data_IF_680129842145
#
_entry.id   IF_680129842145
#
_cell.length_a   1.000
_cell.length_b   1.000
_cell.length_c   1.000
_cell.angle_alpha   90.00
_cell.angle_beta   90.00
_cell.angle_gamma   90.00
#
_symmetry.space_group_name_H-M   'P 1'
#
loop_
_entity.id
_entity.type
_entity.pdbx_description
1 polymer ?
#
# COMPACT_ATOMS: atom_id res chain seq x y z
N UNK A 1 -19.19 -8.00 -21.17
CA UNK A 1 -18.68 -6.88 -20.74
C UNK A 1 -17.86 -6.79 -19.15
N UNK A 2 -16.62 -7.22 -19.75
CA UNK A 2 -15.97 -7.59 -17.81
C UNK A 2 -15.97 -6.12 -17.35
N UNK A 3 -16.62 -6.41 -16.36
CA UNK A 3 -16.52 -5.17 -15.18
C UNK A 3 -15.30 -5.20 -14.43
N UNK A 4 -14.10 -4.76 -14.73
CA UNK A 4 -12.97 -4.80 -13.83
C UNK A 4 -13.69 -3.99 -12.58
N UNK A 5 -14.09 -5.09 -11.60
CA UNK A 5 -13.82 -4.67 -10.49
C UNK A 5 -12.55 -4.18 -9.65
N UNK A 6 -12.38 -2.67 -9.62
CA UNK A 6 -10.90 -2.44 -8.97
C UNK A 6 -11.29 -2.59 -7.78
N UNK A 7 -11.09 -3.70 -6.88
CA UNK A 7 -11.48 -3.99 -5.13
C UNK A 7 -11.11 -3.12 -5.00
N UNK A 8 -11.97 -2.03 -3.80
CA UNK A 8 -11.86 -0.99 -3.17
C UNK A 8 -10.89 -1.65 -2.03
N UNK A 9 -10.96 -2.86 -1.49
CA UNK A 9 -10.03 -2.95 -0.73
C UNK A 9 -8.82 -2.74 -0.89
N UNK A 10 -7.84 -2.20 -1.58
CA UNK A 10 -6.85 -1.43 -1.67
C UNK A 10 -6.01 -0.48 -0.66
N UNK A 11 -5.67 -1.12 0.35
CA UNK A 11 -4.92 -0.52 1.41
C UNK A 11 -4.31 0.52 1.24
N UNK A 12 -4.15 1.50 2.13
CA UNK A 12 -3.04 2.64 1.94
C UNK A 12 -1.82 1.92 2.28
N UNK A 13 -0.85 2.95 2.07
CA UNK A 13 0.76 2.11 2.82
C UNK A 13 0.68 2.38 4.21
N UNK A 14 0.06 3.04 4.74
CA UNK A 14 -0.72 2.81 6.61
C UNK A 14 -0.98 1.57 7.25
N UNK A 15 -1.70 0.84 6.47
CA UNK A 15 -2.05 -0.85 6.55
C UNK A 15 -1.50 -1.79 6.54
N UNK A 16 -0.07 -1.41 5.82
CA UNK A 16 1.38 -2.25 5.17
C UNK A 16 2.06 -1.78 6.71
N UNK A 17 2.11 -1.92 7.61
CA UNK A 17 2.95 -1.74 9.18
C UNK A 17 3.65 -0.97 8.73
N UNK A 18 3.88 0.52 8.26
CA UNK A 18 5.12 1.17 7.89
C UNK A 18 5.02 1.80 9.06
N UNK A 19 6.67 2.43 9.44
CA UNK A 19 6.43 3.65 10.04
C UNK A 19 5.82 4.93 9.98
N UNK A 20 4.66 5.72 10.26
CA UNK A 20 4.02 7.01 10.18
C UNK A 20 5.00 7.99 9.53
N UNK A 21 6.22 8.12 9.81
CA UNK A 21 7.41 8.56 9.12
C UNK A 21 7.52 8.48 7.34
N UNK A 22 7.14 7.17 7.81
CA UNK A 22 7.39 6.35 6.06
C UNK A 22 6.20 6.90 4.63
N UNK A 23 5.14 6.59 5.79
CA UNK A 23 3.77 6.91 4.80
C UNK A 23 3.69 8.66 4.51
N UNK A 24 4.57 9.26 5.15
CA UNK A 24 4.00 10.86 4.99
C UNK A 24 5.54 10.94 3.74
N UNK A 25 6.38 10.20 3.92
CA UNK A 25 7.26 11.28 2.93
C UNK A 25 6.56 10.16 1.30
N UNK A 26 6.18 9.41 1.06
CA UNK A 26 5.58 8.07 0.29
C UNK A 26 4.43 9.41 -0.59
N UNK A 27 3.50 9.75 0.47
CA UNK A 27 2.53 10.98 0.18
C UNK A 27 2.43 11.62 -0.06
N UNK A 28 4.10 12.44 0.08
CA UNK A 28 4.51 13.70 -0.05
C UNK A 28 5.39 13.71 -1.70
N UNK A 29 5.76 12.58 -1.97
CA UNK A 29 6.27 12.04 -3.19
C UNK A 29 4.99 11.73 -4.36
N UNK A 30 3.79 11.48 -3.84
CA UNK A 30 3.05 11.47 -4.81
C UNK A 30 2.48 9.44 -4.71
N UNK A 31 2.95 8.82 -3.55
CA UNK A 31 2.84 7.52 -4.04
C UNK A 31 1.53 7.49 -2.86
N UNK A 32 0.03 7.28 -3.43
CA UNK A 32 -0.87 7.10 -2.36
C UNK A 32 -1.76 5.81 -2.17
N UNK A 33 -1.10 4.56 -3.35
CA UNK A 33 -1.55 3.69 -2.86
C UNK A 33 -0.54 2.30 -3.27
N UNK A 34 -0.64 1.74 -2.69
CA UNK A 34 0.38 0.05 -2.43
C UNK A 34 0.19 -0.59 -3.56
N UNK A 35 1.20 -0.35 -4.70
CA UNK A 35 1.27 -1.78 -5.96
C UNK A 35 0.74 -3.36 -5.36
N UNK A 36 0.37 -4.18 -5.70
CA UNK A 36 -0.18 -5.61 -5.53
C UNK A 36 0.86 -6.26 -4.99
N UNK A 37 2.06 -6.18 -5.62
CA UNK A 37 3.51 -6.65 -5.33
C UNK A 37 3.66 -5.96 -4.07
N UNK A 38 3.51 -4.76 -3.52
CA UNK A 38 3.86 -4.02 -2.32
C UNK A 38 3.05 -4.57 -1.38
N UNK A 39 1.64 -4.42 -1.16
CA UNK A 39 0.58 -4.82 -0.71
C UNK A 39 1.00 -6.81 -0.13
N UNK A 40 1.63 -7.22 -1.00
CA UNK A 40 2.04 -9.39 -0.65
C UNK A 40 3.48 -8.86 0.30
N UNK A 41 4.24 -8.24 -0.43
CA UNK A 41 5.90 -8.23 0.36
C UNK A 41 5.94 -7.38 1.64
N UNK A 42 5.58 -5.88 1.41
CA UNK A 42 5.73 -5.41 2.75
C UNK A 42 5.61 -5.76 3.85
N UNK A 43 4.44 -6.14 4.40
CA UNK A 43 4.41 -6.61 5.62
C UNK A 43 5.10 -7.83 6.15
N UNK A 44 5.26 -8.68 5.22
CA UNK A 44 6.30 -9.31 5.91
C UNK A 44 7.32 -8.92 5.94
N UNK A 45 8.18 -8.26 4.89
CA UNK A 45 9.25 -7.65 5.46
C UNK A 45 9.77 -6.46 6.38
N UNK A 46 8.34 -6.16 7.18
CA UNK A 46 8.50 -5.09 8.26
C UNK A 46 8.31 -5.78 9.22
N UNK A 47 7.50 -6.98 9.41
CA UNK A 47 7.69 -8.11 10.77
C UNK A 47 8.72 -8.87 11.03
N UNK A 48 9.80 -9.21 9.95
CA UNK A 48 10.63 -9.86 9.51
C UNK A 48 12.03 -9.68 11.00
#
# INVERSE_FOLDING_TARGET
MESVFFDQSAGTFADLGLKKSTVKHLEAVGYLHPSEIQQKFIPPAVTG
#
